data_IF_247581852630
#
_entry.id   IF_247581852630
#
_cell.length_a   1.000
_cell.length_b   1.000
_cell.length_c   1.000
_cell.angle_alpha   90.00
_cell.angle_beta   90.00
_cell.angle_gamma   90.00
#
_symmetry.space_group_name_H-M   'P 1'
#
loop_
_entity.id
_entity.type
_entity.pdbx_description
1 polymer ?
#
# COMPACT_ATOMS: atom_id res chain seq x y z
N UNK A 1 15.11 -14.03 -0.22
CA UNK A 1 15.01 -13.12 0.30
C UNK A 1 13.45 -12.65 0.09
N UNK A 2 13.18 -11.98 1.17
CA UNK A 2 11.85 -11.25 0.71
C UNK A 2 11.49 -10.00 -0.14
N UNK A 3 10.89 -10.09 -0.67
CA UNK A 3 11.06 -8.55 -1.34
C UNK A 3 9.43 -7.98 -1.18
N UNK A 4 8.95 -7.27 -1.51
CA UNK A 4 7.84 -6.15 -1.75
C UNK A 4 7.47 -6.06 -3.26
N UNK A 5 6.05 -6.73 -3.80
CA UNK A 5 5.85 -6.64 -4.89
C UNK A 5 4.28 -5.81 -4.59
N UNK A 6 3.58 -5.65 -5.82
CA UNK A 6 2.76 -5.05 -5.91
C UNK A 6 1.59 -5.34 -6.61
N UNK A 7 0.68 -6.14 -5.90
CA UNK A 7 -0.88 -6.89 -6.89
C UNK A 7 -1.76 -5.83 -7.03
N UNK A 8 -2.19 -6.28 -8.55
CA UNK A 8 -3.45 -5.09 -8.49
C UNK A 8 -4.79 -6.36 -8.73
N UNK A 9 -5.10 -6.00 -7.97
CA UNK A 9 -7.16 -7.03 -7.50
C UNK A 9 -7.86 -5.76 -7.65
N UNK A 10 -9.20 -6.71 -7.33
CA UNK A 10 -10.85 -6.18 -7.30
C UNK A 10 -10.52 -5.79 -6.06
N UNK A 11 -11.34 -4.70 -5.61
CA UNK A 11 -11.18 -3.83 -4.66
C UNK A 11 -12.29 -4.77 -3.42
N UNK A 12 -13.23 -5.34 -3.76
CA UNK A 12 -14.09 -5.83 -3.26
C UNK A 12 -13.44 -7.15 -2.84
N UNK A 13 -12.48 -7.88 -3.03
CA UNK A 13 -12.25 -9.09 -2.69
C UNK A 13 -10.63 -8.99 -2.05
N UNK A 14 -10.29 -7.87 -1.96
CA UNK A 14 -9.11 -7.51 -0.97
C UNK A 14 -8.52 -8.73 0.18
N UNK A 15 -10.05 -8.66 1.23
CA UNK A 15 -9.84 -9.38 2.29
C UNK A 15 -9.82 -10.66 2.46
N UNK A 16 -10.20 -11.24 1.31
CA UNK A 16 -10.24 -12.73 0.70
C UNK A 16 -8.90 -12.78 0.39
N UNK A 17 -8.33 -12.22 -0.31
CA UNK A 17 -7.00 -12.63 -1.09
C UNK A 17 -6.08 -12.34 0.04
N UNK A 18 -6.38 -11.07 1.15
CA UNK A 18 -5.02 -10.89 2.37
C UNK A 18 -5.25 -12.35 2.87
N UNK A 19 -5.99 -13.16 3.33
CA UNK A 19 -6.56 -13.89 4.21
C UNK A 19 -5.62 -15.35 3.36
N UNK A 20 -6.24 -15.64 2.00
CA UNK A 20 -5.29 -16.30 1.36
C UNK A 20 -3.74 -16.31 1.14
N UNK A 21 -3.13 -15.49 1.11
CA UNK A 21 -1.88 -14.98 0.78
C UNK A 21 -0.91 -15.30 2.27
N UNK A 22 -1.90 -15.13 3.13
CA UNK A 22 -1.36 -15.06 4.28
C UNK A 22 -0.93 -16.63 4.98
N UNK A 23 -2.04 -17.37 4.22
CA UNK A 23 -2.17 -18.84 4.29
C UNK A 23 -0.72 -19.58 3.63
N UNK A 24 -0.21 -18.66 2.53
CA UNK A 24 1.18 -19.12 2.01
C UNK A 24 2.50 -18.70 2.48
N UNK A 25 2.00 -17.90 3.22
CA UNK A 25 3.25 -17.44 4.26
C UNK A 25 3.63 -16.20 3.45
N UNK A 26 2.92 -15.62 2.35
CA UNK A 26 3.13 -14.18 1.98
C UNK A 26 2.42 -13.01 3.18
N UNK A 27 3.03 -12.06 3.16
CA UNK A 27 3.17 -11.32 3.88
C UNK A 27 2.38 -9.99 3.53
N UNK A 28 0.95 -9.61 3.68
CA UNK A 28 0.31 -8.59 2.82
C UNK A 28 0.26 -7.23 3.53
N UNK A 29 0.24 -5.76 2.86
CA UNK A 29 0.41 -4.49 3.18
C UNK A 29 -0.89 -3.90 2.67
N UNK A 30 -2.02 -3.72 3.34
CA UNK A 30 -3.22 -3.10 2.22
C UNK A 30 -3.33 -1.47 3.37
N UNK A 31 -2.54 -0.59 2.90
CA UNK A 31 -2.25 0.96 3.60
C UNK A 31 -3.82 1.30 3.48
N UNK A 32 -4.37 2.30 4.46
CA UNK A 32 -5.45 2.70 4.54
C UNK A 32 -4.93 4.22 5.34
N UNK A 33 -5.85 5.25 5.47
CA UNK A 33 -6.19 5.70 5.80
C UNK A 33 -7.37 6.63 6.31
N UNK A 34 -7.40 7.49 7.91
CA UNK A 34 -8.65 7.51 8.15
C UNK A 34 -9.61 8.81 7.87
N UNK A 35 -10.28 8.51 7.45
CA UNK A 35 -11.30 10.06 6.78
C UNK A 35 -12.26 10.43 7.95
N UNK A 36 -11.88 11.49 8.52
CA UNK A 36 -12.89 12.52 9.41
C UNK A 36 -13.84 12.80 8.60
N UNK A 37 -15.26 12.72 9.07
CA UNK A 37 -16.46 13.21 8.38
C UNK A 37 -17.40 14.17 9.88
N UNK A 38 -17.23 15.24 9.33
CA UNK A 38 -18.09 15.85 10.56
C UNK A 38 -20.22 15.55 10.45
N UNK A 39 -20.69 15.61 11.43
CA UNK A 39 -21.77 15.01 11.28
C UNK A 39 -22.80 16.27 11.46
N UNK A 40 -23.62 16.49 10.57
CA UNK A 40 -24.29 17.71 10.52
C UNK A 40 -25.44 18.02 11.40
N UNK A 41 -25.69 17.14 12.34
CA UNK A 41 -26.95 17.09 13.15
C UNK A 41 -26.43 16.48 14.44
N UNK A 42 -25.11 16.80 14.52
CA UNK A 42 -24.43 16.53 15.79
C UNK A 42 -23.49 17.37 15.97
N UNK A 43 -22.21 17.70 16.93
CA UNK A 43 -20.71 17.98 16.45
C UNK A 43 -20.44 16.51 17.24
N UNK A 44 -20.89 15.20 16.98
CA UNK A 44 -19.63 14.47 16.83
C UNK A 44 -19.38 13.91 15.77
N UNK A 45 -17.80 13.58 15.69
CA UNK A 45 -17.10 12.96 14.17
C UNK A 45 -16.82 11.85 13.91
N UNK A 46 -17.44 11.77 12.84
CA UNK A 46 -17.13 9.95 11.99
C UNK A 46 -15.46 10.07 11.60
N UNK A 47 -15.02 8.79 12.15
CA UNK A 47 -13.75 8.56 12.29
C UNK A 47 -13.83 7.26 11.00
N UNK A 48 -13.92 7.07 10.10
CA UNK A 48 -13.59 5.69 9.02
C UNK A 48 -12.70 5.42 8.65
N UNK A 49 -12.04 4.25 8.76
CA UNK A 49 -11.15 3.47 7.66
C UNK A 49 -11.27 3.53 6.09
N UNK A 50 -10.63 4.23 5.58
CA UNK A 50 -10.55 3.78 3.74
C UNK A 50 -9.08 3.31 3.47
N UNK A 51 -9.05 2.63 2.04
CA UNK A 51 -8.01 2.33 1.82
C UNK A 51 -7.30 3.13 1.08
N UNK A 52 -6.04 3.31 1.19
CA UNK A 52 -5.42 4.18 0.42
C UNK A 52 -5.41 4.45 -1.39
N UNK A 53 -5.03 2.78 -1.37
CA UNK A 53 -5.16 2.53 -2.75
C UNK A 53 -6.23 1.19 -2.50
N UNK A 54 -7.33 1.20 -3.61
CA UNK A 54 -7.98 0.58 -3.12
C UNK A 54 -8.16 -0.89 -3.86
N UNK A 55 -7.47 -0.93 -5.00
CA UNK A 55 -7.10 -1.79 -6.16
C UNK A 55 -5.75 -2.57 -5.96
N UNK A 56 -4.46 -2.15 -4.81
CA UNK A 56 -3.41 -2.26 -4.57
C UNK A 56 -3.29 -3.10 -3.41
N UNK A 57 -2.90 -3.97 -3.46
CA UNK A 57 -1.89 -5.05 -2.63
C UNK A 57 -0.69 -5.02 -2.58
N UNK A 58 -0.10 -4.73 -1.17
CA UNK A 58 1.56 -4.70 -1.26
C UNK A 58 1.84 -6.23 -0.25
N UNK A 59 2.48 -7.07 -1.16
CA UNK A 59 3.14 -8.53 -0.88
C UNK A 59 4.23 -8.56 -0.73
N UNK A 60 5.41 -9.23 0.06
CA UNK A 60 6.40 -9.46 0.98
C UNK A 60 6.45 -10.84 0.56
N UNK A 61 7.29 -11.33 -0.37
CA UNK A 61 7.54 -13.08 -0.08
C UNK A 61 8.70 -13.56 -0.67
N UNK A 62 9.36 -14.47 -0.77
CA UNK A 62 10.16 -14.83 -1.65
C UNK A 62 9.92 -15.20 -2.97
N UNK A 63 10.29 -14.80 -4.10
CA UNK A 63 9.54 -15.37 -5.98
C UNK A 63 9.97 -16.87 -5.58
N UNK A 64 11.52 -17.32 -4.86
CA UNK A 64 12.00 -18.44 -5.20
C UNK A 64 11.17 -19.55 -4.60
N UNK A 65 10.82 -19.27 -3.56
CA UNK A 65 9.75 -20.30 -2.54
C UNK A 65 8.05 -20.22 -2.85
N UNK A 66 7.69 -19.16 -3.34
CA UNK A 66 6.00 -19.02 -3.95
C UNK A 66 6.51 -18.39 -4.96
N UNK A 67 5.79 -18.96 -5.90
CA UNK A 67 5.84 -18.73 -7.55
C UNK A 67 4.52 -17.82 -7.32
N UNK A 68 4.66 -16.85 -7.89
CA UNK A 68 3.82 -15.75 -8.75
C UNK A 68 2.39 -16.10 -9.07
N UNK A 69 2.22 -17.14 -9.81
CA UNK A 69 0.95 -17.96 -10.56
C UNK A 69 0.13 -18.37 -9.13
N UNK A 70 0.96 -19.10 -8.11
CA UNK A 70 0.43 -19.51 -6.70
C UNK A 70 -0.56 -18.52 -6.03
N UNK A 71 -0.26 -17.03 -5.94
CA UNK A 71 -1.35 -15.55 -5.71
C UNK A 71 -2.28 -15.16 -6.95
N UNK A 72 -1.62 -15.03 -7.91
CA UNK A 72 -2.57 -15.03 -9.39
C UNK A 72 -3.41 -15.76 -9.75
N UNK A 73 -3.48 -16.85 -8.83
CA UNK A 73 -4.48 -18.07 -9.07
C UNK A 73 -5.42 -17.81 -8.20
N UNK A 74 -5.78 -16.87 -6.94
CA UNK A 74 -6.61 -16.24 -6.09
C UNK A 74 -7.83 -15.43 -6.35
N UNK A 75 -9.26 -16.12 -6.38
CA UNK A 75 -10.12 -15.52 -7.47
C UNK A 75 -9.89 -13.70 -6.85
N UNK A 76 -9.94 -12.94 -7.17
CA UNK A 76 -10.02 -11.34 -7.26
C UNK A 76 -8.87 -10.65 -7.47
N UNK A 77 -7.69 -11.15 -7.34
CA UNK A 77 -6.32 -11.08 -8.18
C UNK A 77 -6.19 -11.55 -9.62
N UNK A 78 -5.78 -10.22 -10.19
CA UNK A 78 -5.48 -10.13 -11.42
C UNK A 78 -4.23 -10.30 -11.98
N UNK A 79 -3.49 -9.43 -11.40
CA UNK A 79 -1.79 -10.25 -11.78
C UNK A 79 -1.00 -8.55 -10.83
N UNK A 80 0.28 -9.02 -10.75
CA UNK A 80 1.40 -8.21 -10.33
C UNK A 80 1.41 -6.99 -11.62
N UNK A 81 2.02 -6.10 -10.60
CA UNK A 81 1.85 -4.68 -11.79
C UNK A 81 3.61 -5.20 -12.21
N UNK A 82 3.53 -4.43 -13.60
CA UNK A 82 5.05 -4.87 -13.62
C UNK A 82 5.21 -3.72 -14.72
N UNK A 83 7.03 -3.45 -14.74
CA UNK A 83 7.38 -2.74 -15.59
C UNK A 83 8.35 -3.50 -16.62
N UNK A 84 7.81 -3.78 -17.74
CA UNK A 84 8.59 -4.64 -18.40
C UNK A 84 8.32 -5.96 -18.08
N UNK A 85 8.84 -6.91 -18.63
CA UNK A 85 8.74 -8.56 -18.17
C UNK A 85 8.47 -8.95 -16.69
N UNK A 86 9.40 -8.52 -15.66
CA UNK A 86 9.14 -8.67 -14.31
C UNK A 86 8.71 -7.93 -13.33
N UNK A 87 7.91 -8.33 -12.29
CA UNK A 87 6.85 -7.39 -11.52
C UNK A 87 8.04 -6.58 -11.07
N UNK A 88 7.28 -5.73 -10.69
CA UNK A 88 7.79 -4.31 -10.15
C UNK A 88 8.21 -4.93 -8.43
N UNK A 89 9.17 -4.82 -8.25
CA UNK A 89 9.97 -4.78 -6.64
C UNK A 89 10.07 -3.17 -6.33
N UNK A 90 8.51 -3.05 -5.03
CA UNK A 90 8.73 -2.11 -4.55
C UNK A 90 9.77 -1.77 -2.97
N UNK A 91 10.27 -1.20 -2.95
CA UNK A 91 11.69 -0.78 -2.07
C UNK A 91 10.70 -0.45 -0.74
N UNK A 92 11.64 -1.13 0.32
CA UNK A 92 11.30 -0.95 1.41
C UNK A 92 11.87 0.36 2.11
N UNK A 93 12.12 1.37 1.74
CA UNK A 93 11.70 2.57 1.67
C UNK A 93 10.66 3.53 1.29
N UNK A 94 10.15 2.83 0.22
CA UNK A 94 8.50 3.26 0.08
C UNK A 94 7.31 2.64 0.97
N UNK A 95 7.11 1.49 1.93
CA UNK A 95 6.44 0.83 2.59
C UNK A 95 6.77 1.72 4.03
N UNK A 96 8.28 1.61 4.09
CA UNK A 96 8.60 2.55 5.22
C UNK A 96 7.78 3.95 5.38
N UNK A 97 7.92 4.71 3.87
CA UNK A 97 7.37 6.02 4.15
C UNK A 97 6.20 6.27 4.03
N UNK A 98 5.09 5.22 3.41
CA UNK A 98 3.86 4.92 3.51
C UNK A 98 3.83 4.86 4.62
N UNK A 99 3.59 4.22 5.61
CA UNK A 99 3.31 3.87 7.40
C UNK A 99 4.15 5.18 8.17
N UNK A 100 4.76 5.67 7.52
CA UNK A 100 5.22 6.75 8.32
C UNK A 100 4.28 8.48 7.96
N UNK A 101 4.04 8.32 7.03
CA UNK A 101 3.24 9.40 6.23
C UNK A 101 1.72 9.33 7.13
N UNK A 102 1.14 7.53 6.84
CA UNK A 102 0.35 7.38 7.56
C UNK A 102 -0.20 7.85 9.06
N UNK A 103 1.04 7.43 9.73
CA UNK A 103 0.84 7.37 11.11
C UNK A 103 0.97 9.59 11.59
N UNK A 104 1.66 10.24 10.33
CA UNK A 104 2.07 11.46 10.62
C UNK A 104 0.62 12.12 10.47
N UNK A 105 -0.67 11.68 9.24
CA UNK A 105 -1.78 12.22 9.08
C UNK A 105 -2.55 12.07 10.52
N UNK A 106 -2.34 11.20 11.05
CA UNK A 106 -3.34 10.83 12.16
C UNK A 106 -3.22 11.30 13.62
N UNK A 107 -1.76 11.59 13.50
CA UNK A 107 -1.47 12.18 14.54
C UNK A 107 -1.01 11.14 15.92
N UNK A 108 -1.04 9.77 15.97
CA UNK A 108 -0.88 8.92 16.79
C UNK A 108 0.83 8.71 16.57
N UNK A 109 1.16 9.11 18.54
CA UNK A 109 2.33 8.58 18.45
C UNK A 109 2.34 7.30 18.70
N UNK A 110 1.65 6.17 19.24
CA UNK A 110 1.93 5.07 20.08
C UNK A 110 2.20 3.81 19.00
N UNK A 111 2.41 3.57 17.83
CA UNK A 111 3.01 3.05 17.49
C UNK A 111 4.31 3.72 16.62
N UNK A 112 5.34 3.73 17.49
CA UNK A 112 6.96 4.49 17.07
C UNK A 112 7.28 3.66 15.91
N UNK A 113 7.25 3.90 14.60
CA UNK A 113 7.97 3.66 13.25
C UNK A 113 9.02 4.78 13.36
N UNK A 114 10.07 4.33 13.55
CA UNK A 114 11.39 5.20 13.29
C UNK A 114 11.13 5.68 11.90
N UNK A 115 11.06 6.76 12.05
CA UNK A 115 10.64 7.54 10.34
C UNK A 115 12.15 8.42 10.29
N UNK A 116 12.99 7.93 11.19
CA UNK A 116 14.66 8.81 11.28
C UNK A 116 15.31 8.62 9.83
N UNK A 117 15.05 7.40 8.95
CA UNK A 117 16.21 6.76 8.63
C UNK A 117 14.92 6.50 7.03
N UNK A 118 14.02 7.45 7.06
CA UNK A 118 13.29 7.69 5.83
C UNK A 118 13.87 8.68 4.92
N UNK A 119 13.81 8.95 3.61
CA UNK A 119 14.43 10.16 3.08
C UNK A 119 13.05 11.47 2.85
N UNK A 120 13.21 12.39 3.49
CA UNK A 120 12.13 13.60 3.79
C UNK A 120 12.17 14.11 2.11
N UNK A 121 12.47 13.67 0.77
CA UNK A 121 12.02 13.94 -0.49
C UNK A 121 11.04 12.74 -0.40
N UNK A 122 11.58 11.56 -0.37
CA UNK A 122 10.10 10.16 -0.67
C UNK A 122 9.26 10.64 0.20
N UNK A 123 9.61 11.19 1.87
CA UNK A 123 8.19 11.22 2.40
C UNK A 123 6.90 12.28 2.14
N UNK A 124 7.63 13.39 1.51
CA UNK A 124 7.12 14.46 0.79
C UNK A 124 6.52 13.30 -0.29
N UNK A 125 6.87 12.46 -1.07
CA UNK A 125 6.23 12.68 -1.91
C UNK A 125 5.12 11.84 -1.72
N UNK A 126 5.49 10.77 -1.00
CA UNK A 126 4.30 9.81 -0.31
C UNK A 126 3.25 11.07 0.51
N UNK A 127 3.42 11.83 1.00
CA UNK A 127 2.44 12.24 2.01
C UNK A 127 1.51 13.14 0.54
N UNK A 128 2.37 13.83 -0.32
CA UNK A 128 1.55 14.31 -1.20
C UNK A 128 0.15 13.77 -2.04
N UNK A 129 0.85 12.04 -1.90
CA UNK A 129 0.13 11.34 -3.11
C UNK A 129 -1.32 11.16 -1.99
N UNK A 130 -1.09 11.00 -0.48
CA UNK A 130 -2.26 10.96 0.59
C UNK A 130 -3.35 11.95 1.05
N UNK A 131 -2.36 13.23 0.47
CA UNK A 131 -3.34 14.41 0.27
C UNK A 131 -4.59 14.44 -1.09
N UNK A 132 -4.14 14.14 -1.78
CA UNK A 132 -5.32 13.31 -3.28
C UNK A 132 -6.56 13.15 -2.33
N UNK A 133 -7.65 13.41 -2.92
CA UNK A 133 -9.15 13.27 -2.95
C UNK A 133 -9.18 11.61 -3.81
N UNK A 134 -8.71 12.05 -5.24
CA UNK A 134 -9.03 11.26 -6.25
C UNK A 134 -8.57 9.78 -6.08
N UNK A 135 -9.19 8.71 -5.54
CA UNK A 135 -8.67 7.15 -5.39
C UNK A 135 -7.63 6.71 -6.91
N UNK A 136 -8.24 7.16 -7.80
CA UNK A 136 -7.68 6.57 -9.38
C UNK A 136 -6.71 7.69 -9.25
N UNK A 137 -6.12 8.81 -8.85
CA UNK A 137 -4.94 9.91 -8.95
C UNK A 137 -4.42 9.32 -8.17
N UNK A 138 -4.45 8.96 -6.96
CA UNK A 138 -3.59 8.33 -6.05
C UNK A 138 -2.66 7.49 -6.57
N UNK A 139 -3.27 6.27 -7.29
CA UNK A 139 -2.63 5.06 -8.20
C UNK A 139 -2.15 5.31 -8.89
N UNK A 140 -2.31 6.46 -9.94
CA UNK A 140 -1.90 6.74 -11.13
C UNK A 140 -0.25 7.54 -10.85
N UNK A 141 -0.24 8.03 -9.04
CA UNK A 141 0.90 8.74 -9.13
C UNK A 141 1.89 8.13 -8.25
N UNK A 142 1.18 6.59 -7.46
CA UNK A 142 1.63 5.83 -6.87
C UNK A 142 2.81 4.68 -8.31
N UNK A 143 1.87 4.35 -9.38
CA UNK A 143 2.47 4.25 -10.13
C UNK A 143 3.93 4.42 -10.81
N UNK A 144 3.44 6.51 -11.25
CA UNK A 144 4.79 6.77 -11.45
C UNK A 144 5.69 7.25 -10.44
N UNK A 145 5.69 7.07 -9.35
CA UNK A 145 6.86 6.68 -8.10
C UNK A 145 7.47 5.75 -8.52
N UNK A 146 6.91 4.58 -8.71
CA UNK A 146 7.76 3.01 -8.66
C UNK A 146 8.36 3.58 -10.13
N UNK A 147 7.52 3.82 -11.04
CA UNK A 147 8.63 3.78 -12.39
C UNK A 147 9.59 4.57 -12.55
N UNK A 148 9.50 5.76 -12.04
CA UNK A 148 10.68 6.89 -12.10
C UNK A 148 12.00 6.57 -10.72
N UNK A 149 11.24 6.10 -9.94
CA UNK A 149 12.31 6.14 -9.22
C UNK A 149 13.37 5.47 -8.70
N UNK A 150 14.60 5.68 -9.36
CA UNK A 150 15.50 4.88 -8.92
C UNK A 150 16.38 4.94 -7.80
N UNK A 151 15.76 3.87 -7.09
CA UNK A 151 16.08 2.93 -6.26
C UNK A 151 17.32 1.99 -6.22
N UNK A 152 18.22 2.09 -6.63
CA UNK A 152 19.54 1.85 -6.55
C UNK A 152 20.59 2.01 -5.78
#
# INVERSE_FOLDING_TARGET
MNLWYLLYCKSQDVEKIDRRVSKLGVVPFFPQYVKVTKRKDCNAVRMEEKPLFPNYLFLSFDINKIHTSDVTSIPGAVGFVRFGSDPCIVPDKVITAIRCARLLSINQTEDAIDCRNVSPVLLHKIQQITLVKSTEIRQVMLSKLLEYADFK
#
